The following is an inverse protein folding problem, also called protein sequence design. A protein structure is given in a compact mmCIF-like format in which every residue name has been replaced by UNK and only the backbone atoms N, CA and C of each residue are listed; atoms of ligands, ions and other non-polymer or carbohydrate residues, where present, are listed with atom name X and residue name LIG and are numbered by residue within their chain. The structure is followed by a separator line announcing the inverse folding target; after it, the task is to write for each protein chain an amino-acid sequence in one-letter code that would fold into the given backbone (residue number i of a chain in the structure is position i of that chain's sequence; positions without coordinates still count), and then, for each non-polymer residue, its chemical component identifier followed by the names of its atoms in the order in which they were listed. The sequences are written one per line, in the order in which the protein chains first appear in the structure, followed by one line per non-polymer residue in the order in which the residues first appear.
data_IF_624522119516
#
_entry.id   IF_624522119516
#
_cell.length_a   1.000
_cell.length_b   1.000
_cell.length_c   1.000
_cell.angle_alpha   90.00
_cell.angle_beta   90.00
_cell.angle_gamma   90.00
#
_symmetry.space_group_name_H-M   'P 1'
#
loop_
_entity.id
_entity.type
_entity.pdbx_description
1 polymer ?
#
# COMPACT_ATOMS: atom_id res chain seq x y z
N UNK A 1 0.43 26.89 -4.51
CA UNK A 1 0.29 25.64 -4.00
C UNK A 1 1.59 26.35 -3.42
N UNK A 2 1.55 26.45 -2.26
CA UNK A 2 3.09 26.61 -1.57
C UNK A 2 3.23 25.63 -0.71
N UNK A 3 4.56 25.17 -0.07
CA UNK A 3 4.82 24.27 0.69
C UNK A 3 4.27 25.02 2.30
N UNK A 4 3.58 24.45 3.63
CA UNK A 4 3.56 24.82 4.65
C UNK A 4 4.92 24.36 5.42
N UNK A 5 5.82 25.17 5.62
CA UNK A 5 6.77 24.37 6.78
C UNK A 5 7.83 24.15 6.12
N UNK A 6 8.74 23.34 7.11
CA UNK A 6 9.92 22.47 6.29
C UNK A 6 9.76 21.10 5.82
N UNK A 7 10.49 20.72 4.82
CA UNK A 7 10.09 19.04 4.68
C UNK A 7 10.74 18.29 5.58
N UNK A 8 10.34 16.96 6.05
CA UNK A 8 10.34 16.25 6.72
C UNK A 8 10.35 14.84 6.39
N UNK A 9 11.73 14.17 6.61
CA UNK A 9 11.67 12.35 6.61
C UNK A 9 10.90 11.85 7.29
N UNK A 10 10.32 11.21 6.35
CA UNK A 10 9.19 9.94 6.84
C UNK A 10 10.34 8.70 7.68
N UNK A 11 9.98 8.97 9.28
CA UNK A 11 11.05 8.08 9.77
C UNK A 11 9.75 6.60 10.34
N UNK A 12 10.32 5.03 10.63
CA UNK A 12 10.02 4.25 10.75
C UNK A 12 9.24 3.19 9.89
N UNK A 13 9.17 3.56 8.18
CA UNK A 13 8.76 3.12 7.20
C UNK A 13 10.36 1.94 7.07
N UNK A 14 10.22 0.42 6.23
CA UNK A 14 10.55 -0.38 5.93
C UNK A 14 10.77 -0.67 4.91
N UNK A 15 11.99 -1.22 4.33
CA UNK A 15 12.31 -1.50 2.51
C UNK A 15 11.32 -0.43 1.74
N UNK A 16 11.17 1.07 2.31
CA UNK A 16 10.36 1.72 1.16
C UNK A 16 11.04 2.15 -0.15
N UNK A 17 10.10 2.19 -0.84
CA UNK A 17 10.75 2.50 -2.56
C UNK A 17 10.07 3.50 -2.96
N UNK A 18 8.72 3.30 -3.02
CA UNK A 18 7.91 4.57 -3.61
C UNK A 18 6.40 4.17 -3.73
N UNK A 19 5.07 4.80 -4.23
CA UNK A 19 3.69 4.44 -4.42
C UNK A 19 3.10 5.27 -3.40
N UNK A 20 3.57 5.71 -2.31
CA UNK A 20 2.55 5.94 -1.24
C UNK A 20 1.37 6.07 -1.67
N UNK A 21 0.82 6.16 -0.55
CA UNK A 21 -0.88 6.44 -0.28
C UNK A 21 -1.28 6.61 1.23
N UNK A 22 -1.83 7.69 1.64
CA UNK A 22 -2.32 7.83 2.79
C UNK A 22 -3.75 7.68 2.67
N UNK A 23 -4.34 7.45 4.05
CA UNK A 23 -5.63 6.73 3.86
C UNK A 23 -5.59 7.06 6.00
N UNK A 24 -7.06 7.32 6.59
CA UNK A 24 -7.82 8.09 7.77
C UNK A 24 -8.44 6.51 8.25
N UNK A 25 -8.59 5.97 9.28
CA UNK A 25 -9.79 5.21 9.81
C UNK A 25 -9.71 4.99 11.13
N UNK A 26 -10.58 5.23 12.01
CA UNK A 26 -10.76 5.13 13.66
C UNK A 26 -9.85 6.22 13.88
N UNK A 27 -9.51 7.53 13.73
CA UNK A 27 -8.27 8.00 13.93
C UNK A 27 -7.26 7.72 14.07
N UNK A 28 -7.08 6.37 13.06
CA UNK A 28 -5.69 5.80 12.53
C UNK A 28 -5.19 6.26 11.58
N UNK A 29 -4.18 6.85 10.99
CA UNK A 29 -3.10 6.86 9.62
C UNK A 29 -2.61 5.92 9.00
N UNK A 30 -2.83 5.52 8.09
CA UNK A 30 -2.37 4.27 6.84
C UNK A 30 -1.28 4.75 6.59
N UNK A 31 -0.53 4.22 5.54
CA UNK A 31 0.70 4.42 4.57
C UNK A 31 1.34 3.48 4.74
N UNK A 32 0.69 3.57 3.01
CA UNK A 32 1.11 1.69 2.69
C UNK A 32 1.89 2.49 1.13
N UNK A 33 3.06 1.72 1.02
CA UNK A 33 3.84 1.91 -0.10
C UNK A 33 4.13 0.83 -0.63
N UNK A 34 4.94 0.64 -1.98
CA UNK A 34 5.94 -0.25 -2.43
C UNK A 34 7.15 -0.48 -1.91
N UNK A 35 7.81 -1.69 -1.58
CA UNK A 35 9.00 -1.73 -1.53
C UNK A 35 9.77 -1.81 -2.55
N UNK A 36 11.59 -2.10 -2.19
CA UNK A 36 11.97 -2.88 -3.55
C UNK A 36 12.74 -3.73 -2.91
N UNK A 37 11.81 -5.06 -3.13
CA UNK A 37 12.41 -6.23 -2.23
C UNK A 37 12.17 -7.21 -4.12
N UNK A 38 13.20 -7.57 -4.47
CA UNK A 38 13.23 -8.98 -5.35
C UNK A 38 13.50 -10.24 -4.40
N UNK A 39 12.56 -11.18 -4.55
CA UNK A 39 12.90 -12.46 -4.38
C UNK A 39 11.78 -13.45 -5.11
N UNK A 40 13.09 -14.46 -5.87
CA UNK A 40 12.83 -15.24 -6.95
C UNK A 40 12.45 -15.15 -8.14
N UNK A 41 12.49 -13.80 -8.89
CA UNK A 41 11.97 -12.91 -10.04
C UNK A 41 10.40 -12.35 -9.94
N UNK A 42 9.97 -12.40 -8.41
CA UNK A 42 8.73 -11.46 -8.01
C UNK A 42 9.55 -9.89 -7.29
N UNK A 43 8.59 -9.43 -7.90
CA UNK A 43 9.38 -7.81 -7.83
C UNK A 43 8.19 -7.39 -6.13
N UNK A 44 7.98 -6.32 -6.31
CA UNK A 44 7.45 -5.45 -4.97
C UNK A 44 6.69 -5.87 -4.55
N UNK A 45 6.35 -5.64 -3.24
CA UNK A 45 5.13 -5.76 -2.10
C UNK A 45 4.78 -5.20 -1.76
N UNK A 46 3.25 -4.56 -1.33
CA UNK A 46 2.54 -3.70 -0.54
C UNK A 46 2.99 -4.00 0.74
N UNK A 47 3.59 -2.93 1.11
CA UNK A 47 3.65 -2.96 2.71
C UNK A 47 2.28 -1.55 3.39
N UNK A 48 2.22 -2.04 4.53
CA UNK A 48 2.12 -0.68 5.69
C UNK A 48 2.48 -0.05 6.75
N UNK A 49 2.41 0.45 7.15
CA UNK A 49 2.56 1.51 8.34
C UNK A 49 1.42 2.38 8.91
N UNK A 50 1.22 2.66 10.61
CA UNK A 50 0.58 3.06 11.10
C UNK A 50 0.70 4.34 11.75
N UNK A 51 0.36 5.59 11.67
CA UNK A 51 0.43 6.52 13.14
C UNK A 51 -0.47 7.09 13.56
N UNK A 52 -0.57 7.78 14.68
CA UNK A 52 -1.53 9.07 15.29
C UNK A 52 -1.45 10.14 14.30
N UNK A 53 -0.65 10.76 13.91
CA UNK A 53 -0.53 11.64 12.79
C UNK A 53 -0.24 11.41 11.64
N UNK A 54 -0.06 12.46 10.94
CA UNK A 54 -0.49 12.30 9.02
C UNK A 54 0.87 12.55 8.50
N UNK A 55 2.06 12.98 9.11
CA UNK A 55 3.69 13.41 9.36
C UNK A 55 4.89 12.15 10.15
N UNK A 56 3.67 10.83 10.94
CA UNK A 56 4.55 10.10 11.92
C UNK A 56 4.87 10.43 13.31
N UNK A 57 5.44 10.16 14.06
CA UNK A 57 6.82 9.12 13.34
C UNK A 57 5.63 7.48 13.08
N UNK A 58 6.17 6.68 11.96
CA UNK A 58 5.53 5.45 11.70
C UNK A 58 5.68 4.30 12.60
N UNK A 59 5.02 3.92 12.61
CA UNK A 59 4.95 2.46 12.93
C UNK A 59 4.87 1.08 11.94
N UNK A 60 5.54 0.29 11.66
CA UNK A 60 5.59 -0.55 9.97
C UNK A 60 4.93 -1.47 11.10
N UNK A 61 4.02 -2.15 10.10
CA UNK A 61 3.01 -3.42 10.37
C UNK A 61 3.36 -4.46 9.58
N UNK A 62 3.67 -4.70 8.47
CA UNK A 62 3.92 -5.62 7.28
C UNK A 62 3.15 -5.40 6.16
N UNK A 63 3.29 -6.78 5.28
CA UNK A 63 3.22 -6.75 3.76
C UNK A 63 1.52 -7.21 3.82
N UNK A 64 0.70 -6.15 2.95
CA UNK A 64 -0.66 -6.38 2.95
C UNK A 64 -0.90 -7.07 1.43
N UNK A 65 -0.10 -7.23 0.67
CA UNK A 65 -0.40 -7.65 -0.98
C UNK A 65 0.68 -7.93 -1.44
N UNK A 66 1.07 -9.49 -1.44
CA UNK A 66 1.93 -9.91 -1.76
C UNK A 66 2.44 -9.64 -3.61
N UNK A 67 3.58 -9.55 -4.17
CA UNK A 67 4.17 -9.50 -5.05
C UNK A 67 3.00 -9.70 -6.30
N UNK A 68 3.04 -8.69 -7.30
CA UNK A 68 1.92 -9.33 -7.92
C UNK A 68 2.81 -10.15 -9.37
N UNK A 69 2.34 -10.16 -10.78
CA UNK A 69 3.22 -10.71 -11.76
C UNK A 69 3.68 -9.28 -12.61
N UNK A 70 4.03 -8.69 -11.80
CA UNK A 70 4.01 -6.93 -12.45
C UNK A 70 5.47 -6.71 -11.88
N UNK A 71 6.67 -5.56 -12.80
CA UNK A 71 7.89 -5.47 -12.25
C UNK A 71 7.50 -4.43 -10.75
N UNK A 72 6.65 -3.35 -11.27
CA UNK A 72 6.23 -2.84 -10.04
C UNK A 72 5.00 -2.73 -9.28
N UNK A 73 4.72 -2.20 -8.43
CA UNK A 73 3.19 -2.62 -7.59
C UNK A 73 2.95 -0.65 -7.31
N UNK A 74 1.54 -0.59 -7.25
CA UNK A 74 1.56 0.87 -6.94
C UNK A 74 0.04 0.63 -6.86
N UNK A 75 -0.83 1.46 -5.30
CA UNK A 75 -1.99 0.48 -5.11
C UNK A 75 -2.43 2.14 -4.19
N UNK A 76 -3.59 1.97 -4.13
CA UNK A 76 -4.69 3.23 -3.47
C UNK A 76 -5.74 2.58 -2.47
N UNK A 77 -5.99 3.03 -1.08
CA UNK A 77 -6.89 2.26 -0.53
C UNK A 77 -8.46 3.10 -0.29
N UNK A 78 -9.22 3.15 0.08
CA UNK A 78 -10.24 4.29 -0.18
C UNK A 78 -11.77 2.95 0.19
N UNK A 79 -12.78 4.04 1.13
CA UNK A 79 -13.49 3.42 1.54
C UNK A 79 -14.96 3.85 0.94
N UNK A 80 -15.64 2.79 0.57
CA UNK A 80 -17.37 3.03 -0.02
C UNK A 80 -18.19 2.19 0.49
N UNK A 81 -19.27 3.19 0.76
CA UNK A 81 -20.13 2.85 1.71
C UNK A 81 -20.18 1.58 2.55
N UNK A 82 -19.42 2.08 2.99
CA UNK A 82 -18.99 1.65 4.60
C UNK A 82 -18.03 -0.03 4.05
N UNK A 83 -17.38 -0.07 3.00
CA UNK A 83 -16.68 -1.34 2.85
C UNK A 83 -15.67 -0.65 2.40
N UNK A 84 -13.82 -1.22 2.50
CA UNK A 84 -12.75 -0.88 2.41
C UNK A 84 -12.67 -1.59 0.91
N UNK A 85 -11.78 -0.80 0.04
CA UNK A 85 -11.19 -1.49 -1.14
C UNK A 85 -9.63 -0.69 -1.51
N UNK A 86 -8.93 -1.81 -1.86
CA UNK A 86 -7.35 -1.54 -2.31
C UNK A 86 -7.59 -1.95 -3.44
N UNK A 87 -7.20 -0.80 -4.59
CA UNK A 87 -6.76 -1.01 -5.72
C UNK A 87 -5.21 -0.98 -5.69
N UNK A 88 -4.90 -2.18 -7.06
CA UNK A 88 -3.53 -2.60 -7.19
C UNK A 88 -3.62 -2.72 -8.94
N UNK A 89 -2.21 -3.20 -9.41
CA UNK A 89 -2.45 -3.64 -10.65
C UNK A 89 -1.21 -4.69 -10.39
N UNK A 90 -1.44 -5.80 -11.53
CA UNK A 90 -0.85 -6.60 -12.20
C UNK A 90 -0.36 -6.32 -13.73
N UNK A 91 0.03 -7.59 -14.04
CA UNK A 91 0.51 -7.91 -15.76
C UNK A 91 -0.57 -8.91 -16.25
N UNK A 92 -1.27 -9.54 -15.29
CA UNK A 92 -1.93 -11.08 -15.95
C UNK A 92 -2.65 -11.30 -16.98
N UNK A 93 -3.76 -9.81 -17.42
CA UNK A 93 -4.13 -9.71 -18.66
C UNK A 93 -3.67 -9.31 -20.10
N UNK A 94 -2.87 -8.47 -19.47
CA UNK A 94 -1.43 -7.95 -21.21
C UNK A 94 -0.11 -8.85 -21.02
N UNK A 95 -0.05 -9.26 -20.21
CA UNK A 95 1.41 -10.18 -20.28
C UNK A 95 2.69 -9.49 -20.24
N UNK A 96 2.46 -7.97 -20.09
CA UNK A 96 3.81 -6.80 -20.31
C UNK A 96 3.87 -6.31 -19.04
N UNK A 97 4.82 -5.69 -18.36
CA UNK A 97 4.68 -5.05 -17.49
C UNK A 97 4.35 -3.15 -17.43
N UNK A 98 4.26 -2.93 -18.35
CA UNK A 98 4.16 -1.28 -18.51
C UNK A 98 2.58 -1.31 -19.26
N UNK A 99 1.95 -2.29 -19.24
CA UNK A 99 0.37 -2.98 -19.86
C UNK A 99 0.09 -3.08 -18.46
N UNK A 100 -0.19 -2.29 -17.62
CA UNK A 100 -0.73 -2.49 -16.33
C UNK A 100 -2.07 -3.06 -16.26
N UNK A 101 -2.92 -3.89 -15.65
CA UNK A 101 -4.04 -4.88 -15.84
C UNK A 101 -4.54 -3.97 -13.86
N UNK A 102 -5.77 -3.59 -14.14
CA UNK A 102 -6.29 -2.73 -12.53
C UNK A 102 -7.02 -3.74 -12.09
N UNK A 103 -6.61 -4.20 -11.26
CA UNK A 103 -7.45 -4.71 -9.60
C UNK A 103 -7.87 -4.30 -8.55
N UNK A 104 -9.12 -4.54 -7.97
CA UNK A 104 -9.70 -3.94 -6.97
C UNK A 104 -10.24 -5.64 -6.29
N UNK A 105 -10.00 -5.44 -5.11
CA UNK A 105 -10.28 -6.31 -3.65
C UNK A 105 -10.62 -5.75 -2.44
N UNK A 106 -11.60 -6.53 -2.10
CA UNK A 106 -12.06 -6.18 -0.70
C UNK A 106 -11.00 -6.23 0.86
N UNK A 107 -10.91 -4.80 1.58
CA UNK A 107 -9.83 -4.71 2.28
C UNK A 107 -10.45 -5.02 4.07
N UNK A 108 -10.20 -5.56 4.46
CA UNK A 108 -10.50 -6.09 5.98
C UNK A 108 -9.11 -5.71 6.88
N UNK A 109 -9.91 -5.12 8.05
CA UNK A 109 -9.06 -4.60 9.17
C UNK A 109 -9.86 -6.14 10.29
N UNK A 110 -8.47 -6.59 10.97
CA UNK A 110 -8.93 -6.83 11.93
C UNK A 110 -9.12 -6.27 13.49
N UNK A 111 -9.64 -6.95 14.68
CA UNK A 111 -9.83 -5.88 15.80
C UNK A 111 -9.06 -5.39 16.67
N UNK A 112 -7.61 -5.25 15.81
CA UNK A 112 -6.75 -4.47 16.34
C UNK A 112 -6.18 -2.80 15.58
N UNK A 113 -6.68 -3.07 14.78
CA UNK A 113 -6.90 -2.02 13.35
C UNK A 113 -5.58 -2.55 12.56
N UNK A 114 -5.34 -3.64 12.41
CA UNK A 114 -4.20 -4.37 11.50
C UNK A 114 -4.97 -4.50 9.96
N UNK A 115 -4.38 -3.95 9.03
CA UNK A 115 -5.10 -4.67 7.85
C UNK A 115 -4.59 -6.28 7.28
N UNK A 116 -5.83 -6.80 7.31
CA UNK A 116 -5.47 -8.31 6.33
C UNK A 116 -5.37 -8.43 5.45
N UNK A 117 -3.73 -9.71 5.46
CA UNK A 117 -3.85 -9.52 3.98
C UNK A 117 -4.51 -9.80 2.53
N UNK A 118 -4.41 -9.64 1.74
CA UNK A 118 -5.18 -9.65 0.49
C UNK A 118 -4.88 -10.87 -0.05
N UNK A 119 -5.61 -11.68 -0.62
CA UNK A 119 -5.88 -12.84 -0.95
C UNK A 119 -6.06 -12.04 -2.87
N UNK A 120 -4.93 -12.19 -3.12
CA UNK A 120 -5.39 -11.67 -4.87
C UNK A 120 -6.17 -11.90 -5.84
N UNK A 121 -7.39 -11.39 -6.30
CA UNK A 121 -8.21 -11.71 -7.24
C UNK A 121 -7.29 -12.38 -8.96
N UNK A 122 -7.56 -12.95 -9.18
CA UNK A 122 -6.88 -13.66 -10.52
C UNK A 122 -7.26 -13.49 -11.53
#
# INVERSE_FOLDING_TARGET
MEIDGAMQTMQGLVDFHEATWVHKRNGLYYLSYADNHDVGGKHNQMRYAVSQSPLGPWTYKGIFIDATDSYTDHGSIVEYKGQWYAFYHNSSVSHFDWLRSICVDTLGYDGGGNIKKIIQTK
#
